data_IF_564000191927
#
_entry.id   IF_564000191927
#
_cell.length_a   1.000
_cell.length_b   1.000
_cell.length_c   1.000
_cell.angle_alpha   90.00
_cell.angle_beta   90.00
_cell.angle_gamma   90.00
#
_symmetry.space_group_name_H-M   'P 1'
#
loop_
_entity.id
_entity.type
_entity.pdbx_description
1 polymer ?
#
# COMPACT_ATOMS: atom_id res chain seq x y z
N UNK A 1 2.12 -11.58 -17.05
CA UNK A 1 2.23 -10.48 -16.47
C UNK A 1 2.71 -10.75 -15.37
N UNK A 2 4.07 -10.83 -14.95
CA UNK A 2 4.23 -11.01 -13.37
C UNK A 2 3.79 -10.43 -12.76
N UNK A 3 2.89 -11.00 -10.94
CA UNK A 3 2.98 -10.47 -9.99
C UNK A 3 3.88 -10.33 -9.12
N UNK A 4 4.32 -9.33 -8.44
CA UNK A 4 5.65 -9.14 -7.52
C UNK A 4 4.59 -8.64 -6.22
N UNK A 5 4.42 -9.41 -5.32
CA UNK A 5 3.87 -9.04 -4.10
C UNK A 5 3.31 -10.51 -3.31
N UNK A 6 1.96 -10.34 -2.75
CA UNK A 6 1.00 -11.13 -2.34
C UNK A 6 -0.53 -10.74 -2.24
N UNK A 7 -0.82 -12.11 -3.32
CA UNK A 7 -2.41 -11.76 -3.15
C UNK A 7 -3.44 -12.65 -2.37
N UNK A 8 -2.66 -12.88 -1.48
CA UNK A 8 -3.53 -14.10 -0.48
C UNK A 8 -4.60 -13.03 0.41
N UNK A 9 -5.93 -14.00 0.16
CA UNK A 9 -7.12 -13.22 0.52
C UNK A 9 -7.03 -14.23 2.64
N UNK A 10 -6.82 -14.69 2.94
CA UNK A 10 -6.59 -15.71 4.21
C UNK A 10 -5.82 -14.35 5.09
N UNK A 11 -5.10 -13.36 5.13
CA UNK A 11 -4.38 -12.76 5.89
C UNK A 11 -5.13 -11.90 6.96
N UNK A 12 -5.57 -12.11 7.94
CA UNK A 12 -6.08 -11.95 9.06
C UNK A 12 -5.58 -10.43 10.08
N UNK A 13 -4.17 -10.37 9.44
CA UNK A 13 -3.76 -8.87 10.28
C UNK A 13 -3.95 -8.08 9.44
N UNK A 14 -4.61 -6.84 10.24
CA UNK A 14 -4.88 -4.88 9.97
C UNK A 14 -4.14 -4.40 10.38
N UNK A 15 -3.49 -3.14 9.65
CA UNK A 15 -3.25 -2.23 10.18
C UNK A 15 -4.30 -1.09 10.55
N UNK A 16 -4.62 -0.34 11.08
CA UNK A 16 -4.81 1.42 11.43
C UNK A 16 -3.57 2.01 10.80
N UNK A 17 -4.27 2.92 9.46
CA UNK A 17 -3.07 3.62 8.59
C UNK A 17 -3.21 4.86 8.85
N UNK A 18 -3.79 5.67 9.84
CA UNK A 18 -4.04 7.13 9.99
C UNK A 18 -2.76 7.94 10.18
N UNK A 19 -2.14 8.67 9.20
CA UNK A 19 -0.77 9.30 9.36
C UNK A 19 0.58 7.87 10.03
N UNK A 20 0.27 6.56 9.27
CA UNK A 20 1.24 5.69 9.28
C UNK A 20 1.25 5.05 7.75
N UNK A 21 2.53 5.59 7.40
CA UNK A 21 3.44 4.68 5.89
C UNK A 21 3.03 2.93 6.71
N UNK A 22 1.99 1.98 5.93
CA UNK A 22 2.90 1.01 6.29
C UNK A 22 2.87 -0.48 4.94
N UNK A 23 3.82 -0.96 5.09
CA UNK A 23 4.07 -2.18 3.59
C UNK A 23 4.58 -3.24 4.15
N UNK A 24 5.10 -3.90 3.26
CA UNK A 24 5.73 -5.46 3.50
C UNK A 24 7.29 -5.58 2.20
N UNK A 25 8.12 -5.98 2.48
CA UNK A 25 8.95 -6.53 1.63
C UNK A 25 8.56 -7.85 1.06
N UNK A 26 8.69 -7.64 -0.16
CA UNK A 26 8.78 -8.96 -1.29
C UNK A 26 10.22 -9.18 -2.46
N UNK A 27 10.77 -10.20 -2.29
CA UNK A 27 11.97 -10.43 -3.80
C UNK A 27 11.21 -10.33 -4.81
N UNK A 28 11.88 -9.29 -5.69
CA UNK A 28 11.20 -9.33 -7.52
C UNK A 28 12.63 -10.33 -7.94
N UNK A 29 12.63 -11.60 -8.69
CA UNK A 29 13.35 -12.61 -8.99
C UNK A 29 14.25 -12.63 -10.21
N UNK A 30 13.47 -11.23 -11.20
CA UNK A 30 14.02 -11.01 -12.69
C UNK A 30 13.84 -9.31 -12.40
N UNK A 31 14.38 -8.67 -13.47
CA UNK A 31 14.14 -7.46 -13.84
C UNK A 31 13.11 -7.23 -14.53
N UNK A 32 12.31 -6.01 -13.87
CA UNK A 32 10.83 -5.51 -14.73
C UNK A 32 10.82 -4.07 -15.29
N UNK A 33 10.94 -4.39 -16.59
CA UNK A 33 10.73 -3.15 -17.56
C UNK A 33 10.18 -1.58 -17.33
N UNK A 34 8.85 -2.45 -16.39
CA UNK A 34 7.21 -1.43 -16.26
C UNK A 34 6.70 -1.85 -15.16
N UNK A 35 6.69 -1.64 -13.95
CA UNK A 35 5.89 -1.70 -13.05
C UNK A 35 4.59 -0.22 -13.09
N UNK A 36 3.47 -1.06 -13.43
CA UNK A 36 2.38 -0.08 -14.37
C UNK A 36 1.68 0.07 -12.89
N UNK A 37 1.26 -0.60 -11.67
CA UNK A 37 0.38 -0.31 -10.76
C UNK A 37 0.80 -1.30 -9.39
N UNK A 38 0.25 -0.29 -8.76
CA UNK A 38 -0.27 -1.40 -6.98
C UNK A 38 -1.54 -1.81 -6.89
N UNK A 39 -1.75 -2.97 -6.45
CA UNK A 39 -2.49 -3.19 -5.84
C UNK A 39 -3.13 -3.85 -4.41
N UNK A 40 -3.79 -2.91 -3.72
CA UNK A 40 -4.10 -3.10 -2.11
C UNK A 40 -5.47 -3.50 -1.66
N UNK A 41 -5.29 -4.46 -1.04
CA UNK A 41 -6.73 -5.30 -0.21
C UNK A 41 -7.06 -3.69 1.03
N UNK A 42 -8.38 -3.57 1.17
CA UNK A 42 -8.64 -2.73 1.88
C UNK A 42 -10.06 -3.31 2.26
N UNK A 43 -10.08 -3.68 4.21
CA UNK A 43 -10.90 -3.77 4.83
C UNK A 43 -11.63 -2.64 5.16
N UNK A 44 -12.85 -3.10 5.26
CA UNK A 44 -13.68 -2.02 5.62
C UNK A 44 -14.91 -2.41 6.83
N UNK A 45 -14.64 -1.36 7.75
CA UNK A 45 -15.92 -1.95 8.58
C UNK A 45 -17.44 -1.72 8.36
N UNK A 46 -18.14 -2.65 8.47
CA UNK A 46 -19.64 -2.76 7.77
C UNK A 46 -20.16 -1.00 8.71
N UNK A 47 -21.02 -0.70 8.16
CA UNK A 47 -22.24 0.27 8.62
C UNK A 47 -21.37 1.90 8.55
N UNK A 48 -20.82 1.95 8.24
CA UNK A 48 -19.99 3.29 8.18
C UNK A 48 -19.63 3.74 6.98
N UNK A 49 -19.91 4.68 5.96
CA UNK A 49 -19.88 5.17 4.86
C UNK A 49 -18.29 5.97 5.24
N UNK A 50 -17.45 5.80 4.48
CA UNK A 50 -15.60 5.89 4.56
C UNK A 50 -15.21 6.74 3.16
N UNK A 51 -14.29 7.94 3.81
CA UNK A 51 -13.65 8.06 2.88
C UNK A 51 -12.08 8.58 3.48
N UNK A 52 -11.66 7.84 2.25
CA UNK A 52 -9.86 8.38 2.18
C UNK A 52 -9.02 8.57 1.44
N UNK A 53 -7.88 9.85 1.88
CA UNK A 53 -7.07 9.62 0.35
C UNK A 53 -5.63 8.53 0.55
N UNK A 54 -5.79 7.83 -1.13
CA UNK A 54 -4.76 6.89 -0.69
C UNK A 54 -3.43 7.11 -1.57
N UNK A 55 -2.62 6.71 -1.41
CA UNK A 55 -1.32 6.50 -2.30
C UNK A 55 -0.38 5.55 -2.14
N UNK A 56 0.00 4.61 -2.68
CA UNK A 56 1.19 3.84 -3.15
C UNK A 56 2.76 4.30 -3.08
N UNK A 57 3.86 3.58 -2.76
CA UNK A 57 5.17 3.46 -3.48
C UNK A 57 6.03 2.77 -3.42
N UNK A 58 7.08 2.30 -4.15
CA UNK A 58 8.24 1.37 -3.95
C UNK A 58 9.27 2.03 -3.32
N UNK A 59 9.67 1.21 -2.50
CA UNK A 59 11.02 1.12 -1.96
C UNK A 59 12.15 0.56 -2.36
N UNK A 60 13.12 1.38 -2.54
CA UNK A 60 14.44 0.26 -2.31
C UNK A 60 15.13 -0.94 -0.70
N UNK A 61 15.60 -1.80 -0.91
CA UNK A 61 15.92 -2.44 0.10
C UNK A 61 16.61 -1.62 1.16
N UNK A 62 17.12 0.06 1.16
CA UNK A 62 17.89 1.13 1.72
C UNK A 62 16.88 1.44 2.16
N UNK A 63 15.63 1.69 1.66
CA UNK A 63 14.52 2.64 2.31
C UNK A 63 14.49 4.11 1.23
N UNK A 64 14.91 3.60 0.02
CA UNK A 64 15.47 4.93 -1.00
C UNK A 64 14.03 4.58 -1.81
N UNK A 65 13.22 6.09 -1.92
CA UNK A 65 12.14 5.97 -3.10
C UNK A 65 12.53 5.70 -4.28
N UNK A 66 11.88 4.99 -4.69
CA UNK A 66 11.91 4.70 -6.25
C UNK A 66 11.02 5.34 -6.91
N UNK A 67 9.53 5.35 -6.76
CA UNK A 67 8.22 5.98 -7.24
C UNK A 67 7.30 5.52 -6.83
N UNK A 68 6.32 6.77 -6.98
CA UNK A 68 5.03 6.37 -6.56
C UNK A 68 3.83 6.98 -7.37
N UNK A 69 2.88 5.94 -6.70
CA UNK A 69 1.15 6.24 -7.64
C UNK A 69 0.62 7.13 -7.47
N UNK A 70 -0.10 7.85 -8.13
CA UNK A 70 -0.93 9.12 -8.31
C UNK A 70 -1.57 8.80 -6.59
N UNK A 71 -2.15 10.08 -6.17
CA UNK A 71 -3.27 9.68 -5.08
C UNK A 71 -4.71 9.52 -5.10
N UNK A 72 -5.44 9.03 -4.45
CA UNK A 72 -6.91 8.97 -4.95
C UNK A 72 -7.56 9.02 -3.79
N UNK A 73 -8.74 9.65 -4.48
CA UNK A 73 -9.72 9.26 -2.89
C UNK A 73 -10.55 8.13 -3.25
N UNK A 74 -10.86 7.59 -2.20
CA UNK A 74 -11.51 6.12 -2.13
C UNK A 74 -12.75 6.92 -1.19
N UNK A 75 -13.75 6.80 -1.65
CA UNK A 75 -15.24 6.49 -0.66
C UNK A 75 -15.99 5.35 -0.60
N UNK A 76 -16.45 4.58 0.37
CA UNK A 76 -17.15 3.60 0.17
C UNK A 76 -18.79 4.11 1.43
N UNK A 77 -19.22 3.18 0.43
CA UNK A 77 -20.79 3.05 1.48
C UNK A 77 -21.32 1.78 1.95
N UNK A 78 -22.21 2.22 3.09
CA UNK A 78 -22.30 1.53 4.15
C UNK A 78 -22.36 0.24 4.30
N UNK A 79 -22.87 0.13 2.95
CA UNK A 79 -23.67 -1.01 2.21
C UNK A 79 -22.37 -2.12 1.11
N UNK A 80 -21.28 -1.23 1.18
CA UNK A 80 -19.84 -1.02 0.33
C UNK A 80 -19.43 -2.36 0.62
N UNK A 81 -19.50 -3.99 0.13
CA UNK A 81 -18.66 -4.90 0.81
C UNK A 81 -17.49 -4.74 1.41
N UNK A 82 -17.05 -6.23 3.08
CA UNK A 82 -16.20 -5.41 3.60
C UNK A 82 -14.39 -5.84 3.80
N UNK A 83 -14.60 -6.10 2.12
CA UNK A 83 -13.21 -6.47 1.60
C UNK A 83 -12.65 -6.26 -0.18
N UNK A 84 -11.78 -5.23 -0.26
CA UNK A 84 -12.24 -4.96 -1.86
C UNK A 84 -10.18 -4.58 -2.09
N UNK A 85 -10.25 -5.06 -3.27
CA UNK A 85 -9.20 -4.36 -3.95
C UNK A 85 -9.31 -3.61 -4.41
N UNK A 86 -8.11 -2.54 -4.31
CA UNK A 86 -8.29 -1.09 -5.03
C UNK A 86 -6.55 -1.37 -5.71
N UNK A 87 -6.47 -0.65 -7.29
CA UNK A 87 -5.67 -0.48 -7.74
C UNK A 87 -4.71 0.54 -7.86
N UNK A 88 -3.80 1.45 -8.23
CA UNK A 88 -3.02 2.46 -7.98
C UNK A 88 -2.12 2.18 -9.45
N UNK A 89 -2.06 3.50 -10.35
CA UNK A 89 -1.53 3.30 -11.15
C UNK A 89 -0.32 4.30 -10.67
N UNK A 90 0.75 3.67 -11.62
CA UNK A 90 1.89 4.74 -11.84
C UNK A 90 1.54 6.03 -12.87
N UNK A 91 1.99 7.28 -13.20
CA UNK A 91 1.93 8.31 -14.07
C UNK A 91 3.02 7.79 -15.05
N UNK A 92 4.01 7.52 -14.23
CA UNK A 92 5.33 7.11 -15.17
C UNK A 92 5.66 5.25 -14.46
N UNK A 93 5.87 4.30 -15.32
CA UNK A 93 6.13 3.02 -15.11
C UNK A 93 7.46 3.30 -14.44
N UNK A 94 7.90 2.70 -13.63
CA UNK A 94 9.64 2.72 -13.28
C UNK A 94 9.40 1.42 -13.64
N UNK A 95 10.83 1.11 -14.16
CA UNK A 95 11.56 -0.16 -14.12
C UNK A 95 12.42 -0.79 -12.92
N UNK A 96 12.51 -1.97 -12.83
CA UNK A 96 13.16 -2.43 -11.47
C UNK A 96 14.06 -3.41 -11.75
N UNK A 97 14.96 -3.55 -11.15
CA UNK A 97 15.94 -4.71 -11.49
C UNK A 97 15.77 -5.77 -10.25
N UNK A 98 15.71 -6.58 -10.11
CA UNK A 98 15.91 -8.18 -9.50
C UNK A 98 16.48 -7.69 -8.31
N UNK A 99 15.85 -7.81 -6.65
CA UNK A 99 15.93 -7.20 -5.75
C UNK A 99 14.79 -7.28 -4.87
N UNK A 100 15.20 -6.80 -3.72
CA UNK A 100 14.33 -6.86 -2.42
C UNK A 100 13.46 -5.06 -3.02
N UNK A 101 12.07 -5.24 -2.31
CA UNK A 101 11.49 -3.49 -2.74
C UNK A 101 10.21 -4.05 -1.75
N UNK A 102 9.89 -2.96 -1.20
CA UNK A 102 9.07 -2.16 0.16
C UNK A 102 7.98 -1.75 -0.71
N UNK A 103 7.08 -2.80 -1.12
CA UNK A 103 5.81 -1.64 -1.56
C UNK A 103 4.79 -1.72 -0.30
N UNK A 104 4.40 -0.36 -0.26
CA UNK A 104 3.92 0.64 0.57
C UNK A 104 2.68 1.24 0.28
N UNK A 105 2.01 1.40 1.52
CA UNK A 105 0.03 2.04 1.29
C UNK A 105 0.07 3.46 2.33
N UNK A 106 -0.10 4.33 1.96
CA UNK A 106 -0.33 5.64 2.92
C UNK A 106 -1.49 5.97 3.03
N UNK A 107 -2.15 6.27 3.68
CA UNK A 107 -3.60 7.03 3.69
C UNK A 107 -3.44 8.31 4.52
N UNK A 108 -4.81 9.49 4.21
CA UNK A 108 -5.27 10.00 4.98
C UNK A 108 -6.80 9.61 5.07
N UNK A 109 -7.15 10.10 6.75
CA UNK A 109 -8.52 9.82 7.27
C UNK A 109 -9.15 11.04 6.71
N UNK A 110 -10.22 11.28 5.88
CA UNK A 110 -11.41 12.58 5.46
C UNK A 110 -12.26 11.92 6.51
N UNK A 111 -13.17 10.81 6.42
CA UNK A 111 -14.47 10.70 7.28
C UNK A 111 -14.74 9.52 7.33
N UNK A 112 -15.83 8.57 8.29
CA UNK A 112 -15.89 7.45 8.77
C UNK A 112 -15.12 6.70 9.52
N UNK A 113 -15.02 5.34 8.97
CA UNK A 113 -14.03 4.88 9.93
C UNK A 113 -12.69 4.74 9.44
N UNK A 114 -11.87 4.06 10.21
CA UNK A 114 -10.45 4.72 9.86
C UNK A 114 -9.88 3.51 8.96
N UNK A 115 -9.29 3.79 8.00
CA UNK A 115 -8.85 2.93 6.30
C UNK A 115 -7.73 2.05 7.24
N UNK A 116 -8.32 0.62 6.87
CA UNK A 116 -7.91 -0.83 7.86
C UNK A 116 -7.32 -1.42 6.08
N UNK A 117 -5.85 -2.11 6.08
CA UNK A 117 -5.57 -2.38 5.10
C UNK A 117 -5.18 -4.07 5.41
N UNK A 118 -5.20 -4.81 4.49
CA UNK A 118 -4.57 -6.13 5.08
C UNK A 118 -2.96 -6.35 5.08
N UNK A 119 -2.63 -6.43 6.50
CA UNK A 119 -0.95 -6.84 5.72
C UNK A 119 -0.72 -8.32 5.87
N UNK A 120 0.65 -8.82 5.60
CA UNK A 120 0.76 -10.19 5.48
C UNK A 120 0.55 -10.75 6.36
N UNK A 121 0.47 -11.83 6.31
CA UNK A 121 0.38 -12.65 7.34
C UNK A 121 1.13 -14.07 7.75
N UNK A 122 1.87 -13.94 6.39
CA UNK A 122 2.96 -15.42 6.35
C UNK A 122 4.25 -15.16 5.08
N UNK A 123 5.23 -15.03 5.58
CA UNK A 123 6.35 -15.08 4.99
C UNK A 123 7.36 -13.41 4.61
N UNK A 124 6.60 -12.65 5.28
CA UNK A 124 7.35 -11.16 4.80
C UNK A 124 7.67 -10.28 6.22
N UNK A 125 8.77 -9.48 5.90
CA UNK A 125 8.81 -8.47 6.74
C UNK A 125 7.70 -7.28 6.81
N UNK A 126 7.01 -6.81 7.52
CA UNK A 126 6.06 -5.64 7.51
C UNK A 126 6.61 -4.38 8.20
N UNK A 127 6.29 -3.45 7.46
CA UNK A 127 6.90 -2.40 7.57
C UNK A 127 5.90 -1.31 8.47
N UNK A 128 6.04 -0.42 9.19
CA UNK A 128 5.24 0.85 9.90
C UNK A 128 5.94 2.09 9.97
N UNK A 129 5.81 2.97 10.00
CA UNK A 129 6.60 4.55 10.28
C UNK A 129 5.66 5.64 10.51
N UNK A 130 5.27 6.07 11.39
CA UNK A 130 4.16 6.83 12.02
C UNK A 130 4.93 7.92 11.53
N UNK A 131 4.25 8.60 10.55
CA UNK A 131 4.20 10.03 9.82
C UNK A 131 3.15 10.58 9.74
N UNK A 132 2.91 12.16 9.27
CA UNK A 132 2.00 13.01 8.83
C UNK A 132 1.80 12.72 7.62
N UNK A 133 0.48 12.64 7.11
CA UNK A 133 0.36 12.43 5.83
C UNK A 133 0.44 13.77 4.71
N UNK A 134 1.78 13.31 3.50
CA UNK A 134 2.07 14.55 3.40
C UNK A 134 3.08 13.98 1.80
N UNK A 135 4.39 14.42 1.49
CA UNK A 135 5.01 14.43 0.57
C UNK A 135 5.95 12.90 1.38
N UNK A 136 5.94 11.55 0.32
CA UNK A 136 6.58 10.67 0.59
C UNK A 136 7.91 10.92 1.11
N UNK A 137 8.29 10.97 2.37
CA UNK A 137 9.85 10.71 2.90
C UNK A 137 10.51 9.91 1.71
N UNK A 138 12.16 10.38 1.76
CA UNK A 138 12.95 10.08 1.01
C UNK A 138 14.64 10.17 1.93
N UNK A 139 15.67 9.30 2.34
CA UNK A 139 14.69 8.03 2.63
C UNK A 139 13.71 7.99 3.27
N UNK A 140 12.92 7.00 3.55
CA UNK A 140 11.71 6.06 4.47
C UNK A 140 12.58 5.85 5.76
N UNK A 141 12.43 6.19 6.82
CA UNK A 141 12.71 5.77 8.61
C UNK A 141 11.51 5.30 9.38
N UNK A 142 11.28 3.75 9.29
CA UNK A 142 10.52 2.89 9.77
C UNK A 142 11.10 3.53 11.47
N UNK A 143 9.91 3.04 11.77
CA UNK A 143 9.39 3.11 13.77
C UNK A 143 10.01 1.97 14.54
#
# INVERSE_FOLDING_TARGET
>A
MAVFGNNNTSAGNFGNNNDVITGNRYPLSEDADAVASITVRFQILSGLASSWKVKCAIYDSSFNLIDSTDERTITYTADGGFDVWETFNFSSPPALSAGDYWLVVWADYISGGSPRFRRLDTGGTSLTSGISYGAWPDPLVPT
#
